data_IF_356217786519
#
_entry.id   IF_356217786519
#
_cell.length_a   1.000
_cell.length_b   1.000
_cell.length_c   1.000
_cell.angle_alpha   90.00
_cell.angle_beta   90.00
_cell.angle_gamma   90.00
#
_symmetry.space_group_name_H-M   'P 1'
#
loop_
_entity.id
_entity.type
_entity.pdbx_description
1 polymer ?
#
# COMPACT_ATOMS: atom_id res chain seq x y z
N UNK A 1 -3.88 3.37 7.72
CA UNK A 1 -4.71 4.88 8.07
C UNK A 1 -6.15 4.54 8.17
N UNK A 2 -6.41 5.61 8.41
CA UNK A 2 -7.82 5.71 8.67
C UNK A 2 -9.31 5.37 8.11
N UNK A 3 -8.41 6.07 6.70
CA UNK A 3 -9.30 5.93 5.35
C UNK A 3 -9.35 3.89 5.11
N UNK A 4 -8.44 3.67 5.29
CA UNK A 4 -7.88 1.65 4.98
C UNK A 4 -8.98 1.14 5.62
N UNK A 5 -9.04 1.66 6.88
CA UNK A 5 -9.64 0.91 8.38
C UNK A 5 -11.32 1.35 8.55
N UNK A 6 -11.87 2.63 7.95
CA UNK A 6 -13.12 2.80 7.71
C UNK A 6 -13.54 2.02 6.44
N UNK A 7 -12.94 1.89 5.71
CA UNK A 7 -13.46 1.16 4.17
C UNK A 7 -13.42 -0.19 4.90
N UNK A 8 -12.87 -1.27 5.41
CA UNK A 8 -13.13 -2.22 5.87
C UNK A 8 -14.22 -2.47 6.47
N UNK A 9 -14.27 -1.62 7.72
CA UNK A 9 -15.26 -2.08 8.42
C UNK A 9 -16.92 -1.48 7.03
N UNK A 10 -17.31 -0.39 6.57
CA UNK A 10 -18.53 -0.71 5.56
C UNK A 10 -18.39 -1.92 4.58
N UNK A 11 -16.41 -2.59 4.02
CA UNK A 11 -17.50 -3.74 3.37
C UNK A 11 -17.66 -4.56 4.31
N UNK A 12 -17.34 -4.76 5.34
CA UNK A 12 -17.65 -6.18 6.57
C UNK A 12 -19.27 -6.17 6.97
N UNK A 13 -19.20 -5.12 6.99
CA UNK A 13 -20.71 -4.85 7.77
C UNK A 13 -21.66 -5.04 6.31
N UNK A 14 -21.45 -4.60 5.26
CA UNK A 14 -22.14 -4.38 4.09
C UNK A 14 -22.52 -6.24 3.22
N UNK A 15 -21.13 -6.97 3.78
CA UNK A 15 -21.37 -8.09 4.07
C UNK A 15 -22.52 -8.73 4.83
N UNK A 16 -21.91 -8.52 5.94
CA UNK A 16 -23.01 -9.27 6.87
C UNK A 16 -24.65 -8.76 7.09
N UNK A 17 -25.00 -7.35 6.21
CA UNK A 17 -26.23 -7.38 6.21
C UNK A 17 -26.90 -7.58 4.79
N UNK A 18 -26.07 -8.12 3.90
CA UNK A 18 -26.70 -8.42 2.62
C UNK A 18 -26.50 -6.87 1.78
N UNK A 19 -25.98 -5.86 2.44
CA UNK A 19 -26.76 -4.68 1.67
C UNK A 19 -25.13 -4.35 0.42
N UNK A 20 -25.64 -4.38 -0.45
CA UNK A 20 -24.20 -4.02 -1.79
C UNK A 20 -24.10 -2.41 -1.97
N UNK A 21 -25.44 -1.90 -1.44
CA UNK A 21 -24.75 -0.33 -1.64
C UNK A 21 -23.70 -0.06 -0.85
N UNK A 22 -23.55 -1.09 0.62
CA UNK A 22 -22.62 -0.61 1.38
C UNK A 22 -21.58 -1.52 0.90
N UNK A 23 -21.38 -2.18 0.80
CA UNK A 23 -20.05 -2.79 0.07
C UNK A 23 -19.26 -2.32 -1.10
N UNK A 24 -19.98 -1.82 -2.02
CA UNK A 24 -19.84 -0.97 -2.93
C UNK A 24 -19.19 0.70 -2.64
N UNK A 25 -19.86 1.33 -1.72
CA UNK A 25 -19.22 2.50 -1.10
C UNK A 25 -18.18 1.87 -0.60
N UNK A 26 -17.60 1.20 0.45
CA UNK A 26 -16.61 0.77 1.11
C UNK A 26 -15.16 0.41 -0.09
N UNK A 27 -15.68 -0.39 -0.81
CA UNK A 27 -14.83 -1.01 -2.15
C UNK A 27 -14.31 0.45 -2.87
N UNK A 28 -15.36 1.65 -3.08
CA UNK A 28 -15.03 2.99 -3.47
C UNK A 28 -13.68 3.57 -2.86
N UNK A 29 -14.20 3.73 -1.47
CA UNK A 29 -13.21 4.38 -0.71
C UNK A 29 -12.04 3.33 -0.64
N UNK A 30 -12.01 1.92 -0.34
CA UNK A 30 -11.08 1.47 -0.44
C UNK A 30 -9.59 1.83 -1.54
N UNK A 31 -10.81 1.34 -3.11
CA UNK A 31 -9.67 2.14 -4.52
C UNK A 31 -9.19 3.55 -4.43
N UNK A 32 -9.76 4.52 -3.54
CA UNK A 32 -9.11 5.36 -3.31
C UNK A 32 -7.82 5.40 -2.44
N UNK A 33 -7.92 4.99 -1.41
CA UNK A 33 -6.94 4.92 -0.76
C UNK A 33 -5.56 4.04 -1.59
N UNK A 34 -5.70 2.83 -2.51
CA UNK A 34 -5.02 1.88 -3.11
C UNK A 34 -4.78 3.06 -3.74
N UNK A 35 -5.72 3.90 -4.71
CA UNK A 35 -4.64 4.52 -5.47
C UNK A 35 -3.85 5.67 -5.05
N UNK A 36 -4.07 6.28 -4.08
CA UNK A 36 -3.41 7.32 -3.09
C UNK A 36 -1.64 6.56 -3.32
N UNK A 37 -2.28 5.47 -2.34
CA UNK A 37 -0.72 4.55 -2.17
C UNK A 37 0.12 4.20 -3.37
N UNK A 38 -0.69 3.93 -4.49
CA UNK A 38 0.50 3.79 -5.94
C UNK A 38 1.35 5.14 -6.51
N UNK A 39 0.49 5.96 -6.59
CA UNK A 39 0.68 7.26 -6.45
C UNK A 39 1.92 7.59 -6.10
N UNK A 40 1.52 7.50 -4.66
CA UNK A 40 2.73 7.97 -3.83
C UNK A 40 3.96 7.25 -3.42
N UNK A 41 4.12 6.14 -4.29
CA UNK A 41 5.30 5.07 -4.12
C UNK A 41 6.70 5.25 -4.28
N UNK A 42 6.60 6.35 -5.47
CA UNK A 42 7.64 6.59 -6.24
C UNK A 42 8.47 7.42 -5.32
N UNK A 43 8.00 8.72 -4.55
CA UNK A 43 8.41 9.75 -4.17
C UNK A 43 8.68 8.93 -2.15
N UNK A 44 8.38 8.04 -2.21
CA UNK A 44 8.99 6.89 -0.66
C UNK A 44 10.23 6.47 -1.41
N UNK A 45 10.33 5.84 -2.68
CA UNK A 45 11.43 5.10 -2.83
C UNK A 45 12.29 6.12 -3.16
N UNK A 46 12.00 7.75 -4.02
CA UNK A 46 13.59 8.46 -4.20
C UNK A 46 13.40 9.27 -2.66
N UNK A 47 12.88 9.62 -1.70
CA UNK A 47 13.48 9.84 -0.90
C UNK A 47 14.02 8.70 0.00
N UNK A 48 13.99 7.60 0.08
CA UNK A 48 15.28 6.63 0.25
C UNK A 48 16.29 6.98 -0.38
N UNK A 49 16.10 7.27 -1.83
CA UNK A 49 17.74 7.32 -2.56
C UNK A 49 18.25 8.83 -1.89
N UNK A 50 17.54 9.89 -1.96
CA UNK A 50 17.54 10.93 -1.55
C UNK A 50 18.52 11.06 0.06
N UNK A 51 17.54 9.97 0.89
CA UNK A 51 18.75 10.28 2.28
C UNK A 51 20.12 9.40 1.90
N UNK A 52 20.06 8.03 1.53
CA UNK A 52 21.35 7.77 1.07
C UNK A 52 22.29 8.54 0.75
N UNK A 53 22.10 9.73 -0.09
CA UNK A 53 23.04 11.13 -0.47
C UNK A 53 23.71 11.26 0.43
N UNK A 54 22.62 12.11 1.60
CA UNK A 54 22.54 12.55 2.41
C UNK A 54 23.80 12.20 3.44
N UNK A 55 23.62 11.05 3.58
CA UNK A 55 24.37 10.18 5.21
C UNK A 55 25.23 10.17 4.23
N UNK A 56 26.19 9.83 3.30
CA UNK A 56 27.54 10.03 2.51
C UNK A 56 27.97 11.31 2.56
N UNK A 57 27.16 12.59 2.12
CA UNK A 57 27.62 13.67 2.35
C UNK A 57 27.64 14.30 3.90
N UNK A 58 27.00 14.09 4.25
CA UNK A 58 27.06 14.79 6.20
C UNK A 58 27.94 13.88 6.66
N UNK A 59 29.47 13.16 6.08
CA UNK A 59 30.58 12.26 6.81
C UNK A 59 30.32 11.60 7.67
N UNK A 60 28.50 11.01 8.09
CA UNK A 60 28.72 10.27 9.73
C UNK A 60 28.83 8.50 9.30
N UNK A 61 29.08 8.58 7.48
CA UNK A 61 29.86 6.88 7.31
C UNK A 61 30.83 7.18 7.34
N UNK A 62 31.64 6.75 8.07
CA UNK A 62 32.95 6.24 7.81
C UNK A 62 33.51 5.20 7.33
N UNK A 63 33.06 4.51 7.39
CA UNK A 63 33.49 3.08 6.79
C UNK A 63 32.87 2.47 5.26
N UNK A 64 33.31 1.91 4.19
CA UNK A 64 32.60 1.25 3.63
C UNK A 64 31.47 0.14 4.19
N UNK A 65 31.83 -0.52 5.46
CA UNK A 65 30.68 -1.42 5.46
C UNK A 65 29.01 -0.96 5.76
N UNK A 66 29.85 0.56 7.06
CA UNK A 66 28.47 1.29 7.27
C UNK A 66 28.00 2.04 6.32
N UNK A 67 28.26 2.31 4.99
CA UNK A 67 27.64 2.43 4.00
C UNK A 67 26.78 1.36 3.29
N UNK A 68 27.06 0.74 3.39
CA UNK A 68 26.57 -0.89 2.55
C UNK A 68 25.53 -1.55 3.53
N UNK A 69 25.42 -1.36 4.96
CA UNK A 69 24.52 -1.67 5.73
C UNK A 69 23.35 -0.28 6.09
N UNK A 70 23.85 0.51 5.56
CA UNK A 70 23.07 1.50 5.85
C UNK A 70 22.21 1.70 4.11
N UNK A 71 22.11 1.46 3.03
CA UNK A 71 22.11 0.94 1.80
C UNK A 71 20.98 0.04 2.17
N UNK A 72 21.28 -1.06 2.34
CA UNK A 72 20.37 -2.10 2.60
C UNK A 72 19.57 -2.28 3.61
N UNK A 73 19.45 -1.32 4.93
CA UNK A 73 18.06 -1.01 5.26
C UNK A 73 17.53 -0.33 4.83
N UNK A 74 17.80 1.28 4.38
CA UNK A 74 16.95 2.13 3.77
C UNK A 74 16.42 1.06 2.59
N UNK A 75 16.95 0.53 1.68
CA UNK A 75 16.29 -0.51 0.48
C UNK A 75 15.11 -1.38 1.36
N UNK A 76 15.51 -1.87 2.44
CA UNK A 76 14.67 -2.84 3.38
C UNK A 76 13.12 -1.95 3.40
N UNK A 77 13.53 -0.87 3.92
CA UNK A 77 12.85 0.23 4.54
C UNK A 77 11.98 0.70 3.22
N UNK A 78 12.09 0.68 1.90
CA UNK A 78 11.39 0.97 0.77
C UNK A 78 10.65 -0.49 0.53
N UNK A 79 10.97 -1.29 0.07
CA UNK A 79 10.22 -2.52 0.15
C UNK A 79 9.66 -2.55 1.01
N UNK A 80 9.44 -2.42 2.12
CA UNK A 80 8.02 -2.44 2.92
C UNK A 80 6.67 -1.61 2.31
N UNK A 81 7.04 -0.24 1.62
CA UNK A 81 6.22 0.32 0.97
C UNK A 81 5.52 -0.42 -0.16
N UNK A 82 6.08 -0.91 -1.01
CA UNK A 82 6.13 -1.97 -1.97
C UNK A 82 4.94 -3.23 -1.99
N UNK A 83 5.42 -3.34 -0.54
CA UNK A 83 4.77 -4.94 -0.25
C UNK A 83 3.13 -4.53 0.30
N UNK A 84 3.52 -3.38 1.22
CA UNK A 84 2.32 -2.65 1.50
C UNK A 84 1.32 -2.38 0.63
N UNK A 85 1.95 -1.96 -0.55
CA UNK A 85 1.03 -1.74 -1.99
C UNK A 85 0.36 -3.10 -2.58
N UNK A 86 1.46 -3.29 -2.56
CA UNK A 86 0.66 -4.93 -3.53
C UNK A 86 0.08 -5.79 -2.94
N UNK A 87 0.07 -5.30 -1.49
CA UNK A 87 -1.18 -6.71 -0.10
C UNK A 87 -2.53 -5.91 -0.79
N UNK A 88 -2.35 -4.80 -0.59
CA UNK A 88 -3.66 -3.65 -0.44
C UNK A 88 -4.21 -3.80 -2.02
N UNK A 89 -3.26 -3.95 -3.05
CA UNK A 89 -4.28 -4.48 -4.15
C UNK A 89 -4.73 -5.71 -4.55
N UNK A 90 -3.98 -6.34 -3.63
CA UNK A 90 -4.66 -7.93 -3.83
C UNK A 90 -5.92 -8.11 -3.06
N UNK A 91 -5.92 -7.48 -1.90
CA UNK A 91 -7.09 -7.15 -0.87
C UNK A 91 -8.50 -6.32 -1.77
N UNK A 92 -7.73 -5.41 -2.90
CA UNK A 92 -9.02 -5.00 -3.28
C UNK A 92 -9.46 -6.08 -4.69
N UNK A 93 -8.59 -6.63 -5.19
CA UNK A 93 -8.86 -7.58 -6.11
C UNK A 93 -9.98 -8.65 -5.45
N UNK A 94 -9.27 -8.83 -3.49
CA UNK A 94 -10.11 -9.71 -3.41
C UNK A 94 -12.04 -9.18 -3.16
N UNK A 95 -12.20 -8.09 -2.34
CA UNK A 95 -13.21 -7.80 -2.59
C UNK A 95 -14.07 -7.56 -3.75
N UNK A 96 -13.51 -7.19 -5.17
CA UNK A 96 -13.84 -6.77 -6.48
C UNK A 96 -14.57 -8.09 -7.01
N UNK A 97 -13.63 -9.03 -6.21
CA UNK A 97 -14.36 -10.62 -7.20
C UNK A 97 -15.39 -11.01 -5.96
N UNK A 98 -15.56 -10.78 -4.73
CA UNK A 98 -16.46 -11.30 -3.57
C UNK A 98 -17.78 -10.76 -4.15
N UNK A 99 -17.40 -8.91 -4.47
CA UNK A 99 -18.69 -8.15 -4.74
C UNK A 99 -18.97 -9.03 -5.84
N UNK A 100 -18.86 -9.81 -6.99
CA UNK A 100 -19.36 -10.31 -8.31
C UNK A 100 -19.09 -9.22 -9.75
N UNK A 101 -18.31 -7.99 -9.01
CA UNK A 101 -17.84 -7.14 -10.16
C UNK A 101 -16.69 -7.77 -10.86
N UNK A 102 -15.68 -9.01 -10.60
CA UNK A 102 -14.62 -9.61 -11.55
C UNK A 102 -14.92 -10.72 -11.53
N UNK A 103 -16.30 -11.53 -11.05
CA UNK A 103 -16.42 -12.77 -11.31
C UNK A 103 -17.68 -13.06 -12.35
N UNK A 104 -17.41 -13.15 -13.48
CA UNK A 104 -18.76 -13.49 -14.75
C UNK A 104 -19.55 -14.10 -13.68
N UNK A 105 -20.63 -13.78 -13.88
CA UNK A 105 -21.93 -14.28 -13.57
C UNK A 105 -22.40 -15.05 -14.90
N UNK A 106 -21.74 -16.46 -14.97
CA UNK A 106 -22.19 -17.64 -15.97
C UNK A 106 -23.39 -17.97 -15.33
N UNK A 107 -24.40 -17.23 -15.47
CA UNK A 107 -25.96 -17.72 -15.70
C UNK A 107 -26.29 -18.68 -17.10
#
# INVERSE_FOLDING_TARGET
SIGSNFSYILIFIGFILAMKMLVYVGIILFSAVVLFQIVTLPVEIDASNRAKKLLVETGILTSPAEREGVSAVLNAAAWTYVAAAVSSILTLLYFLFRAGLLGGSDD
#
